data_IF_533130184649
#
_entry.id   IF_533130184649
#
_cell.length_a   1.000
_cell.length_b   1.000
_cell.length_c   1.000
_cell.angle_alpha   90.00
_cell.angle_beta   90.00
_cell.angle_gamma   90.00
#
_symmetry.space_group_name_H-M   'P 1'
#
loop_
_entity.id
_entity.type
_entity.pdbx_description
1 polymer ?
#
# COMPACT_ATOMS: atom_id res chain seq x y z
N UNK A 1 -11.73 8.54 -1.09
CA UNK A 1 -11.45 7.24 -0.99
C UNK A 1 -10.55 7.09 0.72
N UNK A 2 -10.33 6.22 1.47
CA UNK A 2 -9.60 5.94 2.37
C UNK A 2 -8.70 5.00 2.26
N UNK A 3 -7.78 5.92 2.70
CA UNK A 3 -5.88 4.38 2.30
C UNK A 3 -6.33 3.26 3.71
N UNK A 4 -6.24 1.98 2.85
CA UNK A 4 -6.90 1.07 3.84
C UNK A 4 -5.26 0.18 4.77
N UNK A 5 -4.60 1.58 4.67
CA UNK A 5 -3.43 1.06 5.87
C UNK A 5 -3.28 2.48 7.02
N UNK A 6 -3.12 3.36 6.66
CA UNK A 6 -3.27 4.58 7.69
C UNK A 6 -4.66 5.29 7.65
N UNK A 7 -5.47 4.94 7.20
CA UNK A 7 -7.05 5.48 7.71
C UNK A 7 -6.72 6.61 6.85
N UNK A 8 -6.17 7.78 6.30
CA UNK A 8 -6.45 8.97 6.03
C UNK A 8 -7.45 9.25 4.56
N UNK A 9 -7.61 9.70 4.73
CA UNK A 9 -8.99 10.26 3.53
C UNK A 9 -8.24 10.84 2.19
N UNK A 10 -8.10 10.43 1.11
CA UNK A 10 -7.70 11.15 -0.17
C UNK A 10 -8.93 11.34 -1.62
N UNK A 11 -7.94 12.40 -2.19
CA UNK A 11 -9.40 12.34 -3.71
C UNK A 11 -8.18 12.11 -4.84
N UNK A 12 -8.53 11.61 -5.74
CA UNK A 12 -7.98 11.08 -7.12
C UNK A 12 -7.48 9.72 -7.02
N UNK A 13 -6.75 9.40 -7.71
CA UNK A 13 -5.77 7.84 -7.85
C UNK A 13 -5.36 7.50 -6.67
N UNK A 14 -5.30 6.05 -6.33
CA UNK A 14 -4.86 5.32 -5.05
C UNK A 14 -3.76 4.27 -5.84
N UNK A 15 -3.40 3.56 -4.86
CA UNK A 15 -2.10 2.69 -5.12
C UNK A 15 -2.86 1.24 -4.78
N UNK A 16 -2.29 0.15 -5.25
CA UNK A 16 -2.28 -1.32 -4.72
C UNK A 16 -1.77 -1.53 -3.42
N UNK A 17 -2.82 -1.99 -2.70
CA UNK A 17 -1.77 -1.91 -1.05
C UNK A 17 -1.63 -3.49 -1.12
N UNK A 18 -1.53 -4.22 -2.28
CA UNK A 18 -1.05 -5.90 -2.27
C UNK A 18 0.68 -5.75 -1.97
N UNK A 19 0.95 -6.84 -0.86
CA UNK A 19 0.71 -7.53 -0.22
C UNK A 19 0.03 -7.43 1.11
N UNK A 20 0.34 -6.06 1.69
CA UNK A 20 -0.13 -5.14 3.23
C UNK A 20 -1.52 -5.65 3.41
N UNK A 21 -2.69 -5.44 2.05
CA UNK A 21 -3.56 -5.63 2.10
C UNK A 21 -4.09 -5.95 0.94
N UNK A 22 -5.40 -6.61 1.05
CA UNK A 22 -5.46 -7.40 -0.56
C UNK A 22 -7.05 -6.62 -1.36
N UNK A 23 -7.50 -5.62 -0.85
CA UNK A 23 -8.43 -5.04 -1.06
C UNK A 23 -8.24 -3.23 -0.46
N UNK A 24 -9.01 -2.60 -1.55
CA UNK A 24 -8.99 -1.31 -1.65
C UNK A 24 -7.37 -0.54 -2.20
N UNK A 25 -7.38 0.49 -1.87
CA UNK A 25 -6.00 1.20 -2.13
C UNK A 25 -5.66 1.79 -0.64
N UNK A 26 -4.14 2.62 -1.13
CA UNK A 26 -3.41 2.85 -0.11
C UNK A 26 -2.53 4.55 -0.50
N UNK A 27 -2.23 5.36 -0.14
CA UNK A 27 -1.98 6.89 -0.63
C UNK A 27 -0.50 6.17 -0.58
N UNK A 28 0.25 7.68 -1.68
CA UNK A 28 1.54 7.37 -1.81
C UNK A 28 2.70 7.40 -0.77
N UNK A 29 2.40 7.82 0.53
CA UNK A 29 3.32 7.52 1.56
C UNK A 29 3.40 6.06 1.85
N UNK A 30 2.16 5.31 2.32
CA UNK A 30 1.99 4.57 2.30
C UNK A 30 2.60 2.96 1.42
N UNK A 31 2.23 3.57 0.46
CA UNK A 31 2.64 2.64 -1.07
C UNK A 31 4.15 2.33 -0.68
N UNK A 32 4.82 4.03 -0.25
CA UNK A 32 6.35 3.88 -0.70
C UNK A 32 7.15 3.14 0.59
N UNK A 33 6.37 3.04 1.81
CA UNK A 33 6.81 3.38 3.22
C UNK A 33 6.71 1.79 3.82
N UNK A 34 5.25 1.20 2.96
CA UNK A 34 4.97 -0.22 3.62
C UNK A 34 5.25 -0.98 2.67
N UNK A 35 4.10 -0.70 1.62
CA UNK A 35 3.97 -1.63 0.37
C UNK A 35 5.05 -2.31 -0.24
N UNK A 36 5.98 -0.98 -0.98
CA UNK A 36 6.98 -1.49 -1.59
C UNK A 36 8.02 -1.97 -0.89
N UNK A 37 8.28 -1.52 0.70
CA UNK A 37 9.41 -2.44 0.97
C UNK A 37 8.54 -4.02 1.66
N UNK A 38 7.23 -4.11 1.75
CA UNK A 38 7.31 -5.37 1.56
C UNK A 38 7.13 -6.13 0.64
N UNK A 39 7.23 -5.69 -0.68
CA UNK A 39 7.11 -7.05 -2.46
C UNK A 39 8.58 -7.07 -2.42
N UNK A 40 9.65 -6.05 -2.09
CA UNK A 40 11.20 -6.66 -1.99
C UNK A 40 11.27 -7.40 -1.09
N UNK A 41 10.09 -7.19 -0.04
CA UNK A 41 10.85 -8.46 0.75
C UNK A 41 10.30 -9.92 0.62
N UNK A 42 9.19 -10.27 -0.32
CA UNK A 42 8.80 -11.19 -0.76
C UNK A 42 10.06 -11.80 -1.96
N UNK A 43 10.15 -10.90 -2.37
CA UNK A 43 10.83 -11.35 -3.26
C UNK A 43 12.51 -11.48 -2.93
N UNK A 44 13.11 -11.14 -1.70
CA UNK A 44 14.21 -11.98 -1.29
C UNK A 44 14.22 -12.64 -0.39
N UNK A 45 12.66 -13.51 -0.31
CA UNK A 45 12.57 -14.25 0.71
C UNK A 45 12.60 -15.34 -0.08
N UNK A 46 12.71 -15.45 -1.19
CA UNK A 46 12.47 -16.83 -1.81
C UNK A 46 14.24 -17.43 -2.04
#
# INVERSE_FOLDING_TARGET
WQCVICEEHFTGFGNNPDPVKINGDCCDACNTNHVIPARMQEIFAK
#
